data_IF_772989513695
#
_entry.id   IF_772989513695
#
_cell.length_a   1.000
_cell.length_b   1.000
_cell.length_c   1.000
_cell.angle_alpha   90.00
_cell.angle_beta   90.00
_cell.angle_gamma   90.00
#
_symmetry.space_group_name_H-M   'P 1'
#
loop_
_entity.id
_entity.type
_entity.pdbx_description
1 polymer ?
#
# COMPACT_ATOMS: atom_id res chain seq x y z
N UNK A 1 -34.36 -7.30 -7.09
CA UNK A 1 -33.43 -7.92 -5.93
C UNK A 1 -32.70 -7.06 -5.92
N UNK A 2 -31.68 -6.55 -4.46
CA UNK A 2 -30.22 -5.77 -4.56
C UNK A 2 -29.16 -6.38 -5.02
N UNK A 3 -28.98 -5.88 -6.10
CA UNK A 3 -27.29 -6.20 -6.80
C UNK A 3 -26.34 -5.73 -5.73
N UNK A 4 -24.94 -6.69 -5.72
CA UNK A 4 -24.26 -6.55 -4.92
C UNK A 4 -22.94 -7.19 -5.70
N UNK A 5 -21.54 -6.32 -5.34
CA UNK A 5 -20.67 -7.41 -5.73
C UNK A 5 -19.99 -8.16 -4.67
N UNK A 6 -19.68 -9.09 -4.45
CA UNK A 6 -19.08 -10.27 -3.72
C UNK A 6 -17.41 -10.12 -4.44
N UNK A 7 -16.39 -10.40 -3.67
CA UNK A 7 -15.12 -10.82 -3.13
C UNK A 7 -14.99 -12.13 -3.13
N UNK A 8 -14.38 -13.25 -3.76
CA UNK A 8 -14.01 -14.46 -2.98
C UNK A 8 -12.42 -14.28 -2.44
N UNK A 9 -12.54 -14.35 -1.28
CA UNK A 9 -11.26 -13.91 0.03
C UNK A 9 -10.74 -15.29 0.24
N UNK A 10 -9.45 -15.70 -0.60
CA UNK A 10 -8.96 -16.92 -0.47
C UNK A 10 -7.58 -17.13 0.92
N UNK A 11 -7.67 -17.14 2.16
CA UNK A 11 -6.31 -17.74 3.20
C UNK A 11 -5.84 -18.40 2.40
N UNK A 12 -4.19 -17.89 2.01
CA UNK A 12 -3.22 -19.19 1.61
C UNK A 12 -2.98 -19.94 2.43
N UNK A 13 -3.36 -20.45 3.51
CA UNK A 13 -3.50 -21.48 4.42
C UNK A 13 -4.08 -22.59 4.81
N UNK A 14 -5.64 -22.08 4.23
CA UNK A 14 -6.61 -23.12 4.00
C UNK A 14 -6.94 -23.60 2.58
N UNK A 15 -6.71 -22.32 1.26
CA UNK A 15 -7.11 -22.19 0.00
C UNK A 15 -8.75 -22.15 -0.30
N UNK A 16 -9.61 -22.26 1.17
CA UNK A 16 -10.69 -22.24 1.05
C UNK A 16 -11.08 -20.91 0.81
N UNK A 17 -12.10 -20.74 -0.45
CA UNK A 17 -12.82 -18.96 0.13
C UNK A 17 -13.83 -18.99 0.07
N UNK A 18 -14.06 -17.91 0.66
CA UNK A 18 -14.92 -17.26 1.61
C UNK A 18 -15.97 -16.04 0.59
N UNK A 19 -17.00 -16.11 0.95
CA UNK A 19 -17.54 -14.68 -0.38
C UNK A 19 -17.76 -13.04 0.77
N UNK A 20 -17.33 -12.40 0.53
CA UNK A 20 -17.62 -10.73 1.29
C UNK A 20 -17.64 -10.21 0.18
N UNK A 21 -18.55 -9.18 0.38
CA UNK A 21 -18.86 -7.76 -0.17
C UNK A 21 -18.36 -6.72 0.63
N UNK A 22 -18.47 -5.89 0.28
CA UNK A 22 -17.58 -4.69 0.72
C UNK A 22 -18.15 -4.25 1.59
N UNK A 23 -19.37 -4.43 2.08
CA UNK A 23 -20.15 -3.90 3.30
C UNK A 23 -19.47 -4.91 4.33
N UNK A 24 -18.80 -5.82 3.76
CA UNK A 24 -18.28 -6.74 5.21
C UNK A 24 -17.28 -6.46 5.53
N UNK A 25 -16.61 -6.05 4.64
CA UNK A 25 -15.06 -5.27 5.23
C UNK A 25 -14.97 -4.11 5.68
N UNK A 26 -15.86 -2.96 5.17
CA UNK A 26 -16.28 -2.18 6.11
C UNK A 26 -16.63 -2.47 7.40
N UNK A 27 -17.67 -3.18 7.95
CA UNK A 27 -17.72 -4.07 9.17
C UNK A 27 -16.41 -4.22 9.80
N UNK A 28 -15.60 -4.81 9.13
CA UNK A 28 -14.47 -5.55 10.16
C UNK A 28 -13.55 -4.65 10.47
N UNK A 29 -13.53 -3.41 9.41
CA UNK A 29 -12.46 -2.14 9.26
C UNK A 29 -12.98 -1.75 11.04
N UNK A 30 -14.51 -1.76 10.83
CA UNK A 30 -15.40 -0.70 12.40
C UNK A 30 -14.72 -1.39 13.40
N UNK A 31 -14.95 -2.67 13.51
CA UNK A 31 -14.48 -3.77 14.77
C UNK A 31 -13.53 -3.44 14.87
N UNK A 32 -12.20 -3.64 14.06
CA UNK A 32 -10.76 -3.58 14.39
C UNK A 32 -10.76 -2.14 14.82
N UNK A 33 -10.88 -1.13 14.07
CA UNK A 33 -11.02 0.18 15.00
C UNK A 33 -11.11 0.68 16.79
N UNK A 34 -12.50 -0.02 16.47
CA UNK A 34 -13.16 -0.03 18.02
C UNK A 34 -11.90 -1.19 18.59
N UNK A 35 -11.69 -1.98 18.28
CA UNK A 35 -11.38 -3.07 19.27
C UNK A 35 -9.59 -2.47 19.55
N UNK A 36 -8.96 -2.43 18.41
CA UNK A 36 -7.55 -1.67 18.50
C UNK A 36 -7.35 -0.23 18.75
N UNK A 37 -7.07 0.39 19.42
CA UNK A 37 -7.06 2.17 20.07
C UNK A 37 -5.66 2.09 19.50
N UNK A 38 -4.55 1.92 19.62
CA UNK A 38 -2.94 1.63 19.78
C UNK A 38 -2.18 0.55 18.65
N UNK A 39 -3.21 0.44 17.71
CA UNK A 39 -2.91 -0.18 16.53
C UNK A 39 -2.89 0.41 15.30
N UNK A 40 -2.42 0.44 14.18
CA UNK A 40 -2.47 0.72 12.83
C UNK A 40 -3.36 -0.01 12.21
N UNK A 41 -4.85 0.57 11.80
CA UNK A 41 -5.14 0.18 11.24
C UNK A 41 -5.51 0.75 10.07
N UNK A 42 -5.37 0.67 8.85
CA UNK A 42 -4.70 1.05 8.06
C UNK A 42 -6.88 1.73 6.70
N UNK A 43 -6.77 2.41 6.62
CA UNK A 43 -8.28 2.58 5.50
C UNK A 43 -8.37 1.48 4.57
N UNK A 44 -9.69 1.42 4.70
CA UNK A 44 -10.49 0.41 3.28
C UNK A 44 -10.10 2.03 2.14
N UNK A 45 -10.71 0.67 0.86
CA UNK A 45 -10.89 2.30 -0.55
C UNK A 45 -12.21 2.78 0.22
N UNK A 46 -12.55 3.94 -0.40
CA UNK A 46 -14.01 4.77 -0.06
C UNK A 46 -15.11 4.02 -0.76
N UNK A 47 -16.00 4.49 0.25
CA UNK A 47 -17.53 3.86 -0.46
C UNK A 47 -17.74 5.07 -1.51
N UNK A 48 -18.02 4.59 -2.68
CA UNK A 48 -18.55 4.92 -3.66
C UNK A 48 -19.61 4.44 -4.44
N UNK A 49 -20.87 5.73 -4.74
CA UNK A 49 -22.05 5.40 -4.29
C UNK A 49 -22.41 5.38 -6.37
N UNK A 50 -21.81 6.02 -6.96
CA UNK A 50 -21.71 6.65 -8.74
C UNK A 50 -21.03 5.90 -9.14
N UNK A 51 -20.97 4.97 -10.00
CA UNK A 51 -19.67 4.08 -11.15
C UNK A 51 -19.42 2.85 -10.06
N UNK A 52 -20.26 2.25 -9.39
CA UNK A 52 -19.62 1.34 -8.69
C UNK A 52 -19.58 -0.18 -8.68
N UNK A 53 -20.03 -0.27 -10.38
CA UNK A 53 -20.27 -1.11 -11.19
C UNK A 53 -19.37 -1.00 -12.42
N UNK A 54 -18.49 -0.26 -12.38
CA UNK A 54 -17.35 0.16 -14.07
C UNK A 54 -16.51 -0.81 -13.51
N UNK A 55 -16.09 -1.90 -14.08
CA UNK A 55 -14.90 -2.59 -14.57
C UNK A 55 -13.83 -2.27 -13.88
N UNK A 56 -13.07 -0.87 -13.92
CA UNK A 56 -11.76 -0.37 -13.61
C UNK A 56 -12.04 -0.34 -12.00
N UNK A 57 -13.21 0.47 -11.72
CA UNK A 57 -13.44 0.67 -10.17
C UNK A 57 -13.57 -0.51 -9.53
N UNK A 58 -13.65 -1.37 -10.05
CA UNK A 58 -14.48 -2.94 -9.24
C UNK A 58 -12.89 -3.60 -8.94
N UNK A 59 -11.92 -3.23 -10.01
CA UNK A 59 -11.00 -4.20 -10.41
C UNK A 59 -9.71 -2.96 -9.13
N UNK A 60 -9.42 -1.97 -9.06
CA UNK A 60 -8.91 -0.99 -8.30
C UNK A 60 -9.13 -1.27 -6.93
N UNK A 61 -10.66 -1.40 -6.69
CA UNK A 61 -10.98 -1.33 -5.36
C UNK A 61 -10.87 -2.90 -4.72
N UNK A 62 -11.00 -4.18 -5.91
CA UNK A 62 -10.15 -5.30 -5.63
C UNK A 62 -9.19 -5.10 -4.82
N UNK A 63 -8.26 -4.92 -6.04
CA UNK A 63 -6.43 -4.55 -5.72
C UNK A 63 -6.39 -4.15 -4.11
N UNK A 64 -6.89 -2.80 -4.06
CA UNK A 64 -6.74 -2.54 -2.51
C UNK A 64 -7.07 -3.35 -1.33
N UNK A 65 -8.40 -3.61 -1.28
CA UNK A 65 -8.45 -4.53 -0.81
C UNK A 65 -7.70 -5.63 -0.18
N UNK A 66 -7.33 -6.33 -1.25
CA UNK A 66 -6.12 -7.89 -1.09
C UNK A 66 -5.10 -6.56 -0.92
N UNK A 67 -4.48 -5.76 -0.72
CA UNK A 67 -3.47 -5.38 0.10
C UNK A 67 -3.90 -4.47 1.33
N UNK A 68 -5.21 -4.25 2.17
CA UNK A 68 -5.35 -4.46 2.93
C UNK A 68 -5.46 -5.11 3.31
N UNK A 69 -6.47 -6.64 3.41
CA UNK A 69 -5.92 -8.11 3.88
C UNK A 69 -4.75 -8.39 3.88
N UNK A 70 -4.03 -8.24 3.05
CA UNK A 70 -2.70 -8.53 3.60
C UNK A 70 -1.78 -7.83 3.73
N UNK A 71 -1.82 -6.84 4.29
CA UNK A 71 -1.17 -5.94 5.20
C UNK A 71 -1.75 -6.69 6.88
N UNK A 72 -3.36 -6.59 6.95
CA UNK A 72 -3.72 -7.20 8.30
C UNK A 72 -3.02 -8.97 8.65
N UNK A 73 -2.85 -9.53 7.19
CA UNK A 73 -2.66 -10.93 8.15
C UNK A 73 -1.21 -11.15 8.47
N UNK A 74 -0.19 -9.49 8.25
CA UNK A 74 1.52 -9.56 8.49
C UNK A 74 1.46 -8.89 10.20
N UNK A 75 0.15 -8.59 10.55
CA UNK A 75 0.15 -7.97 11.93
C UNK A 75 0.09 -8.41 13.09
N UNK A 76 0.99 -8.84 13.68
CA UNK A 76 1.12 -10.33 14.66
C UNK A 76 -0.06 -9.99 15.72
N UNK A 77 -0.71 -9.44 16.18
CA UNK A 77 -2.18 -8.86 17.06
C UNK A 77 -3.40 -9.42 16.09
N UNK A 78 -3.27 -8.28 15.09
CA UNK A 78 -4.51 -8.51 14.46
C UNK A 78 -4.80 -9.67 13.47
N UNK A 79 -3.88 -10.12 12.96
CA UNK A 79 -4.02 -11.59 12.20
C UNK A 79 -4.88 -12.61 13.13
N UNK A 80 -4.15 -12.83 14.65
CA UNK A 80 -4.71 -13.73 15.54
C UNK A 80 -6.14 -13.46 16.12
N UNK A 81 -6.81 -12.10 15.80
CA UNK A 81 -7.98 -12.06 16.45
C UNK A 81 -8.66 -12.84 15.93
N UNK A 82 -9.67 -12.81 16.88
CA UNK A 82 -10.82 -14.21 16.85
C UNK A 82 -11.82 -13.16 15.88
N UNK A 83 -11.74 -11.25 15.49
CA UNK A 83 -12.95 -11.24 14.30
C UNK A 83 -12.15 -11.02 13.38
N UNK A 84 -11.24 -10.95 13.31
CA UNK A 84 -10.61 -11.11 12.10
C UNK A 84 -10.23 -12.90 11.37
N UNK A 85 -10.39 -13.73 12.10
CA UNK A 85 -10.22 -14.91 12.13
C UNK A 85 -12.16 -15.73 11.17
N UNK A 86 -12.89 -15.13 12.33
CA UNK A 86 -13.94 -14.88 11.92
C UNK A 86 -14.56 -14.55 10.56
N UNK A 87 -14.00 -13.12 9.74
CA UNK A 87 -14.01 -12.79 8.50
C UNK A 87 -13.57 -13.49 7.20
N UNK A 88 -11.90 -14.14 7.79
CA UNK A 88 -11.36 -15.22 6.57
C UNK A 88 -12.13 -16.22 7.15
N UNK A 89 -12.01 -16.94 7.77
CA UNK A 89 -12.69 -18.36 8.06
C UNK A 89 -14.19 -18.83 7.77
N UNK A 90 -15.25 -17.67 8.84
CA UNK A 90 -16.46 -18.77 8.35
C UNK A 90 -17.19 -18.61 6.81
N UNK A 91 -17.39 -19.83 6.72
CA UNK A 91 -17.86 -20.15 5.47
C UNK A 91 -18.90 -19.50 5.30
N UNK A 92 -19.80 -19.58 3.89
CA UNK A 92 -21.13 -18.93 3.92
C UNK A 92 -22.24 -18.90 4.55
N UNK A 93 -22.30 -19.73 5.31
CA UNK A 93 -23.93 -19.82 6.45
C UNK A 93 -23.82 -18.54 6.91
N UNK A 94 -25.40 -18.67 6.48
CA UNK A 94 -25.66 -16.97 7.34
C UNK A 94 -25.92 -17.17 8.68
N UNK A 95 -26.44 -18.24 8.99
CA UNK A 95 -26.59 -18.14 10.95
C UNK A 95 -25.28 -18.12 12.03
N UNK A 96 -24.07 -18.60 11.21
CA UNK A 96 -22.73 -18.73 11.48
C UNK A 96 -21.84 -17.47 11.58
N UNK A 97 -22.43 -16.93 10.17
CA UNK A 97 -21.83 -15.03 10.09
C UNK A 97 -22.95 -14.27 10.83
N UNK A 98 -23.65 -14.56 11.11
CA UNK A 98 -24.72 -13.41 12.14
C UNK A 98 -24.36 -13.80 13.94
N UNK A 99 -23.93 -14.85 13.94
CA UNK A 99 -23.54 -15.33 15.14
C UNK A 99 -21.86 -14.90 15.64
N UNK A 100 -21.13 -14.86 14.79
CA UNK A 100 -19.73 -14.94 15.03
C UNK A 100 -20.03 -13.24 15.13
N UNK A 101 -20.33 -12.26 13.96
CA UNK A 101 -20.71 -10.63 13.92
C UNK A 101 -21.18 -10.32 15.15
N UNK A 102 -22.23 -10.76 15.65
CA UNK A 102 -22.86 -10.58 16.99
C UNK A 102 -21.86 -10.96 17.87
N UNK A 103 -21.45 -11.47 18.13
CA UNK A 103 -20.09 -11.52 19.31
C UNK A 103 -19.33 -10.81 18.82
N UNK A 104 -18.77 -10.54 18.14
CA UNK A 104 -18.00 -9.39 18.04
C UNK A 104 -18.20 -7.74 18.17
N UNK A 105 -19.54 -7.96 18.42
CA UNK A 105 -20.30 -6.66 18.14
C UNK A 105 -20.47 -6.31 19.94
N UNK A 106 -20.59 -7.50 20.43
CA UNK A 106 -20.57 -7.68 22.13
C UNK A 106 -19.15 -7.75 22.94
N UNK A 107 -17.85 -7.72 22.02
CA UNK A 107 -16.86 -7.49 22.90
C UNK A 107 -16.27 -6.42 23.86
N UNK A 108 -16.55 -6.66 25.13
CA UNK A 108 -16.40 -5.77 26.23
C UNK A 108 -15.04 -5.21 26.22
N UNK A 109 -13.85 -6.22 25.75
CA UNK A 109 -12.50 -6.02 25.72
C UNK A 109 -11.81 -4.89 24.82
N UNK A 110 -12.78 -3.73 24.43
CA UNK A 110 -12.31 -2.50 23.43
C UNK A 110 -11.88 -1.67 23.94
N UNK A 111 -11.25 -0.73 23.19
CA UNK A 111 -10.34 0.88 23.36
C UNK A 111 -9.92 0.52 24.81
N UNK A 112 -10.33 1.32 25.85
CA UNK A 112 -9.24 0.89 26.82
C UNK A 112 -9.09 0.15 27.32
N UNK A 113 -10.09 -1.16 27.27
CA UNK A 113 -10.17 -2.21 27.92
C UNK A 113 -9.01 -3.34 27.21
N UNK A 114 -9.05 -3.15 26.06
CA UNK A 114 -8.09 -3.73 24.88
C UNK A 114 -6.76 -4.36 26.26
N UNK A 115 -6.26 -3.30 26.77
CA UNK A 115 -5.09 -3.03 27.32
C UNK A 115 -5.23 -4.11 28.18
N UNK A 116 -6.19 -4.67 28.98
CA UNK A 116 -6.26 -5.47 30.08
C UNK A 116 -5.69 -6.84 29.51
N UNK A 117 -5.67 -7.20 28.09
CA UNK A 117 -5.43 -8.34 27.69
C UNK A 117 -4.11 -8.63 27.27
N UNK A 118 -3.41 -7.25 27.62
CA UNK A 118 -1.77 -7.17 27.15
C UNK A 118 -0.76 -7.39 28.18
N UNK A 119 -0.06 -8.35 28.10
CA UNK A 119 1.14 -8.80 28.86
C UNK A 119 1.94 -8.03 28.64
N UNK A 120 2.45 -7.04 29.16
CA UNK A 120 3.62 -6.18 29.29
C UNK A 120 4.90 -6.38 30.07
N UNK A 121 6.11 -6.95 29.65
CA UNK A 121 7.22 -6.70 30.46
C UNK A 121 7.61 -5.26 31.01
N UNK A 122 8.24 -5.33 32.45
CA UNK A 122 8.76 -4.11 32.90
C UNK A 122 9.39 -3.53 31.71
N UNK A 123 9.12 -2.47 31.50
CA UNK A 123 9.54 -1.39 30.20
C UNK A 123 10.90 -1.32 30.62
N UNK A 124 12.41 -1.18 29.95
CA UNK A 124 13.43 -0.91 30.34
C UNK A 124 13.79 0.32 30.18
N UNK A 125 12.89 1.20 29.92
CA UNK A 125 13.14 3.04 29.55
C UNK A 125 11.67 3.07 30.86
N UNK A 126 12.08 4.39 30.96
CA UNK A 126 11.20 5.43 31.90
C UNK A 126 10.32 5.79 30.70
N UNK A 127 9.04 6.30 31.29
CA UNK A 127 8.20 7.31 30.47
C UNK A 127 8.39 8.34 29.80
N UNK A 128 9.43 8.98 30.71
CA UNK A 128 9.92 10.35 30.03
C UNK A 128 10.46 10.10 28.63
N UNK A 129 11.53 8.98 28.96
CA UNK A 129 12.59 8.54 27.46
C UNK A 129 11.73 7.90 26.63
N UNK A 130 10.56 7.37 26.92
CA UNK A 130 9.35 7.08 25.86
C UNK A 130 8.57 8.13 25.00
N UNK A 131 8.57 9.01 25.85
CA UNK A 131 7.87 10.13 25.34
C UNK A 131 8.50 10.79 24.63
N UNK A 132 9.48 10.76 24.45
CA UNK A 132 10.87 11.57 23.90
C UNK A 132 11.19 11.30 22.17
N UNK A 133 11.39 9.75 22.65
CA UNK A 133 11.06 8.62 21.14
C UNK A 133 9.96 8.89 20.64
N UNK A 134 8.22 8.86 21.37
CA UNK A 134 7.84 8.91 20.38
C UNK A 134 7.21 10.50 19.88
N UNK A 135 7.96 11.12 20.40
CA UNK A 135 7.73 12.78 19.64
C UNK A 135 8.95 13.03 19.02
N UNK A 136 10.06 12.05 18.87
CA UNK A 136 10.45 11.75 17.18
C UNK A 136 10.44 11.01 16.57
N UNK A 137 9.65 10.10 16.63
CA UNK A 137 8.50 9.53 15.64
C UNK A 137 7.60 10.21 14.92
N UNK A 138 6.70 11.21 15.80
CA UNK A 138 5.90 11.79 15.41
C UNK A 138 6.52 12.61 13.87
N UNK A 139 7.55 13.52 14.68
CA UNK A 139 7.67 14.12 13.82
C UNK A 139 8.36 13.76 12.46
N UNK A 140 9.28 11.91 12.15
CA UNK A 140 9.31 11.82 11.64
C UNK A 140 8.61 10.82 10.67
N UNK A 141 7.06 10.90 11.04
CA UNK A 141 6.00 10.37 10.50
C UNK A 141 5.46 11.21 9.60
N UNK A 142 5.06 12.96 10.46
CA UNK A 142 4.79 13.53 9.46
C UNK A 142 5.84 14.05 8.17
N UNK A 143 6.59 13.91 8.91
CA UNK A 143 8.19 14.15 7.38
C UNK A 143 7.53 12.91 6.44
N UNK A 144 7.80 11.91 6.84
CA UNK A 144 7.55 10.87 6.01
C UNK A 144 6.35 10.91 4.88
N UNK A 145 4.95 11.30 5.37
CA UNK A 145 3.92 11.16 4.76
C UNK A 145 3.61 12.42 3.87
N UNK A 146 4.26 13.51 3.78
CA UNK A 146 4.53 14.78 2.87
C UNK A 146 5.55 14.19 2.11
N UNK A 147 6.47 13.45 1.84
CA UNK A 147 7.31 12.94 1.06
C UNK A 147 6.91 11.89 -0.08
N UNK A 148 5.61 10.95 0.48
CA UNK A 148 5.30 9.95 -0.02
C UNK A 148 4.15 10.53 -0.72
N UNK A 149 3.07 11.33 0.12
CA UNK A 149 2.82 12.07 -1.10
C UNK A 149 3.26 12.86 -2.39
N UNK A 150 4.21 13.77 -2.10
CA UNK A 150 4.93 13.92 -3.14
C UNK A 150 5.60 13.31 -4.00
N UNK A 151 6.01 12.21 -3.57
CA UNK A 151 6.53 11.14 -4.46
C UNK A 151 5.43 10.47 -5.24
N UNK A 152 4.38 10.27 -4.88
CA UNK A 152 3.30 9.59 -5.63
C UNK A 152 2.82 10.29 -6.50
N UNK A 153 2.68 12.03 -6.13
CA UNK A 153 2.02 13.00 -7.39
C UNK A 153 3.31 12.61 -8.70
N UNK A 154 4.51 12.61 -8.43
CA UNK A 154 5.73 12.79 -9.27
C UNK A 154 5.77 11.15 -10.01
N UNK A 155 5.34 10.06 -9.28
CA UNK A 155 4.98 9.15 -10.11
C UNK A 155 3.79 8.68 -10.99
N UNK A 156 2.89 9.66 -10.49
CA UNK A 156 1.70 9.63 -11.14
C UNK A 156 1.96 10.81 -12.56
N UNK A 157 2.49 11.72 -12.40
CA UNK A 157 3.17 12.52 -13.57
C UNK A 157 4.15 12.05 -14.45
N UNK A 158 4.87 11.11 -13.96
CA UNK A 158 6.08 10.69 -14.29
C UNK A 158 5.41 9.27 -15.48
N UNK A 159 4.77 8.64 -15.07
CA UNK A 159 4.08 7.74 -15.56
C UNK A 159 2.57 8.45 -16.71
N UNK A 160 2.15 9.39 -16.36
CA UNK A 160 1.88 9.78 -17.83
C UNK A 160 2.03 10.45 -18.91
N UNK A 161 3.26 10.95 -18.43
CA UNK A 161 4.57 11.76 -20.01
C UNK A 161 5.01 10.05 -20.58
N UNK A 162 5.22 9.05 -19.63
CA UNK A 162 5.08 7.48 -20.69
C UNK A 162 4.05 7.41 -21.68
N UNK A 163 2.44 7.20 -21.19
CA UNK A 163 1.76 6.92 -21.97
C UNK A 163 1.54 8.46 -22.96
N UNK A 164 1.47 9.31 -22.84
CA UNK A 164 1.43 10.30 -23.35
C UNK A 164 3.01 10.87 -24.40
N UNK A 165 3.27 11.46 -23.57
CA UNK A 165 4.43 12.27 -24.45
C UNK A 165 5.39 11.34 -24.72
N UNK A 166 6.42 10.33 -24.43
CA UNK A 166 7.56 9.57 -24.95
C UNK A 166 6.13 8.16 -25.79
N UNK A 167 5.43 7.56 -25.88
CA UNK A 167 5.06 7.45 -26.55
C UNK A 167 4.60 7.96 -27.71
N UNK A 168 4.14 8.69 -28.08
CA UNK A 168 3.74 10.11 -29.39
C UNK A 168 5.18 10.35 -29.85
N UNK A 169 6.22 10.87 -28.95
CA UNK A 169 7.38 11.30 -29.75
C UNK A 169 7.93 10.12 -30.49
N UNK A 170 8.13 8.46 -29.98
CA UNK A 170 8.89 7.84 -30.52
C UNK A 170 7.85 7.35 -31.32
N UNK A 171 7.16 7.37 -31.87
CA UNK A 171 5.80 6.40 -32.89
C UNK A 171 6.14 7.92 -33.79
N UNK A 172 6.05 9.20 -33.71
CA UNK A 172 6.16 10.34 -34.59
C UNK A 172 7.44 10.59 -35.38
N UNK A 173 8.64 10.10 -34.69
CA UNK A 173 9.64 9.76 -35.49
C UNK A 173 9.85 8.50 -35.96
N UNK A 174 9.34 7.53 -35.60
CA UNK A 174 9.60 5.96 -36.24
C UNK A 174 8.60 6.82 -37.94
N UNK A 175 7.30 7.53 -37.59
CA UNK A 175 6.63 7.40 -39.22
C UNK A 175 7.38 8.25 -39.83
N UNK A 176 8.59 8.90 -39.98
CA UNK A 176 9.18 9.90 -40.43
C UNK A 176 10.52 8.97 -41.12
N UNK A 177 10.40 7.92 -40.88
CA UNK A 177 11.42 6.69 -41.47
C UNK A 177 10.26 6.23 -42.49
N UNK A 178 9.09 5.81 -42.01
CA UNK A 178 7.88 5.06 -42.51
C UNK A 178 8.26 5.99 -44.32
N UNK A 179 7.33 7.29 -43.87
CA UNK A 179 7.29 8.34 -44.83
C UNK A 179 8.55 8.60 -45.83
N UNK A 180 10.02 8.55 -45.29
CA UNK A 180 10.79 8.32 -45.88
C UNK A 180 10.98 7.39 -47.06
N UNK A 181 10.91 5.84 -46.39
CA UNK A 181 10.93 4.59 -47.01
C UNK A 181 9.65 4.92 -48.49
N UNK A 182 8.84 5.57 -47.90
CA UNK A 182 7.65 5.32 -48.86
C UNK A 182 8.08 6.46 -50.30
N UNK A 183 9.16 6.69 -49.95
CA UNK A 183 9.12 7.88 -51.13
C UNK A 183 10.59 7.30 -51.55
N UNK A 184 11.18 6.66 -51.35
CA UNK A 184 11.71 5.59 -51.78
C UNK A 184 11.78 4.36 -52.49
N UNK A 185 10.55 3.87 -52.69
CA UNK A 185 9.49 2.91 -52.97
C UNK A 185 9.09 3.35 -53.92
N UNK A 186 8.67 4.28 -54.27
CA UNK A 186 8.21 5.34 -55.65
C UNK A 186 8.94 5.50 -56.70
N UNK A 187 10.55 5.27 -56.79
CA UNK A 187 10.80 5.25 -57.74
C UNK A 187 12.43 3.90 -57.06
N UNK A 188 11.92 2.98 -56.77
CA UNK A 188 12.71 1.40 -55.92
C UNK A 188 13.46 1.05 -57.54
N UNK A 189 14.50 0.25 -57.11
CA UNK A 189 15.55 -0.42 -57.98
C UNK A 189 15.78 -1.92 -56.86
N UNK A 190 15.80 -2.62 -57.89
CA UNK A 190 15.99 -4.03 -57.04
C UNK A 190 17.71 -3.67 -56.38
N UNK A 191 18.11 -2.98 -56.70
CA UNK A 191 20.08 -2.45 -56.03
C UNK A 191 19.47 -1.60 -54.46
N UNK A 192 18.32 -0.85 -54.47
CA UNK A 192 17.91 0.24 -53.40
C UNK A 192 16.99 -0.68 -52.51
N UNK A 193 16.24 -1.50 -52.68
CA UNK A 193 15.52 -2.17 -52.13
C UNK A 193 15.72 -2.56 -50.59
N UNK A 194 17.06 -3.22 -50.34
CA UNK A 194 17.65 -3.38 -48.99
C UNK A 194 17.68 -2.02 -48.34
N UNK A 195 18.18 -1.07 -48.26
CA UNK A 195 18.32 0.39 -47.85
C UNK A 195 16.92 0.50 -47.44
N UNK A 196 15.54 0.36 -48.37
CA UNK A 196 14.38 1.00 -48.31
C UNK A 196 13.80 0.21 -47.13
N UNK A 197 14.20 -1.05 -47.37
CA UNK A 197 13.78 -2.64 -46.35
C UNK A 197 14.01 -2.07 -45.07
N UNK A 198 15.40 -1.68 -44.81
CA UNK A 198 15.98 -1.11 -43.46
C UNK A 198 14.87 -0.17 -43.03
N UNK A 199 15.51 1.21 -43.77
CA UNK A 199 14.91 2.18 -43.15
C UNK A 199 13.46 2.22 -42.73
N UNK A 200 12.42 1.18 -43.54
CA UNK A 200 11.34 1.01 -43.23
C UNK A 200 11.18 0.12 -41.58
N UNK A 201 12.42 -0.85 -41.67
CA UNK A 201 11.89 -1.64 -40.28
C UNK A 201 12.57 -0.40 -38.93
N UNK A 202 13.31 0.08 -39.27
CA UNK A 202 13.77 1.48 -38.66
C UNK A 202 12.44 2.00 -37.95
N UNK A 203 11.32 2.75 -39.08
CA UNK A 203 10.20 2.98 -38.43
C UNK A 203 9.27 2.62 -37.92
N UNK A 204 8.97 1.02 -37.87
CA UNK A 204 8.31 0.23 -37.35
C UNK A 204 9.33 0.08 -35.61
N UNK A 205 10.74 -0.40 -36.08
CA UNK A 205 11.14 -0.28 -34.90
C UNK A 205 10.98 0.99 -33.36
N UNK A 206 10.58 2.07 -34.00
CA UNK A 206 10.66 3.12 -32.96
C UNK A 206 8.78 3.08 -32.84
N UNK A 207 8.23 3.06 -33.88
CA UNK A 207 6.90 2.82 -33.27
C UNK A 207 6.56 1.89 -31.99
N UNK A 208 7.05 0.84 -32.51
CA UNK A 208 6.89 -0.77 -31.63
C UNK A 208 7.65 -0.19 -29.78
N UNK A 209 8.68 0.85 -29.60
CA UNK A 209 9.65 1.59 -28.82
C UNK A 209 8.51 2.58 -28.20
N UNK A 210 7.72 2.90 -29.12
CA UNK A 210 6.60 3.77 -28.80
C UNK A 210 5.66 3.08 -27.83
N UNK A 211 5.29 2.17 -28.51
CA UNK A 211 4.47 1.20 -27.33
C UNK A 211 4.07 0.90 -26.28
N UNK A 212 6.21 0.32 -26.19
CA UNK A 212 6.79 -0.25 -25.15
C UNK A 212 6.68 1.03 -23.77
N UNK A 213 7.12 2.24 -24.10
CA UNK A 213 6.76 2.87 -22.96
C UNK A 213 5.31 3.53 -22.99
N UNK A 214 4.25 3.09 -23.47
CA UNK A 214 3.08 3.03 -23.01
C UNK A 214 2.59 2.09 -21.85
N UNK A 215 3.18 0.83 -22.49
CA UNK A 215 2.70 -0.22 -21.42
C UNK A 215 3.63 -0.30 -20.30
N UNK A 216 4.79 0.27 -20.39
CA UNK A 216 6.06 0.13 -19.19
C UNK A 216 5.33 0.59 -17.36
N UNK A 217 4.69 1.69 -17.68
CA UNK A 217 4.04 2.23 -16.08
C UNK A 217 3.51 0.90 -15.45
N UNK A 218 2.48 0.53 -16.34
CA UNK A 218 1.70 -0.28 -15.69
C UNK A 218 2.70 -1.65 -15.05
N UNK A 219 4.19 -1.72 -15.15
CA UNK A 219 4.82 -2.96 -14.59
C UNK A 219 5.39 -2.42 -13.82
N UNK A 220 5.99 -1.10 -13.58
CA UNK A 220 6.76 -0.65 -12.97
C UNK A 220 6.64 0.74 -11.97
N UNK A 221 5.35 1.61 -12.36
CA UNK A 221 5.37 2.76 -11.46
C UNK A 221 4.18 2.60 -10.86
N UNK A 222 3.06 2.22 -11.40
CA UNK A 222 2.14 1.73 -11.21
C UNK A 222 2.02 0.43 -9.64
N UNK A 223 2.89 -0.30 -9.52
CA UNK A 223 3.42 -0.92 -8.27
C UNK A 223 4.26 0.23 -7.16
N UNK A 224 5.17 0.84 -7.67
CA UNK A 224 5.39 2.19 -6.54
C UNK A 224 4.38 2.99 -6.59
N UNK A 225 3.58 3.87 -7.29
CA UNK A 225 2.60 4.30 -6.81
C UNK A 225 1.50 3.17 -5.57
N UNK A 226 1.03 2.70 -5.77
CA UNK A 226 0.13 1.53 -5.21
C UNK A 226 0.89 1.35 -3.44
N UNK A 227 2.15 0.94 -3.53
CA UNK A 227 2.59 1.00 -2.36
C UNK A 227 3.20 2.37 -1.25
N UNK A 228 3.71 3.39 -2.13
CA UNK A 228 3.11 4.41 -1.41
C UNK A 228 1.66 5.01 -1.19
N UNK A 229 0.98 4.63 -1.84
CA UNK A 229 -0.42 4.78 -1.12
C UNK A 229 -1.15 4.07 -0.19
N UNK A 230 -0.10 2.82 0.09
CA UNK A 230 -0.70 2.00 1.52
C UNK A 230 0.35 3.06 2.36
N UNK A 231 1.61 3.22 2.34
CA UNK A 231 2.03 3.56 3.27
C UNK A 231 1.14 5.32 3.68
N UNK A 232 0.87 6.22 2.84
CA UNK A 232 -0.58 7.19 3.54
C UNK A 232 -1.48 6.84 4.15
N UNK A 233 -1.72 5.72 3.69
CA UNK A 233 -2.84 5.07 4.45
C UNK A 233 -2.73 4.69 6.10
N UNK A 234 -1.12 3.91 6.01
CA UNK A 234 -0.48 3.48 7.66
C UNK A 234 -0.25 5.05 8.03
N UNK A 235 0.52 5.70 7.51
CA UNK A 235 0.92 7.09 7.93
C UNK A 235 -0.21 8.38 9.05
N UNK A 236 -1.43 8.11 8.05
CA UNK A 236 -2.51 8.84 8.76
C UNK A 236 -3.40 8.34 9.58
N UNK A 237 -3.09 6.99 10.24
CA UNK A 237 -2.99 6.55 11.30
C UNK A 237 -2.80 7.05 12.78
N UNK A 238 -1.42 7.28 12.83
CA UNK A 238 -0.29 7.31 13.82
C UNK A 238 -1.07 8.79 14.74
N UNK A 239 -1.34 9.71 14.04
CA UNK A 239 -1.46 11.10 14.87
C UNK A 239 -2.87 10.57 16.13
N UNK A 240 -3.83 9.74 15.72
CA UNK A 240 -4.50 9.42 17.32
C UNK A 240 -3.86 8.67 18.09
N UNK A 241 -2.51 7.57 17.38
CA UNK A 241 -1.68 6.76 18.09
C UNK A 241 -1.19 7.51 18.87
N UNK A 242 -0.41 8.09 18.69
CA UNK A 242 0.27 9.05 19.51
C UNK A 242 -0.41 9.92 20.58
N UNK A 243 -1.55 10.35 20.12
CA UNK A 243 -2.39 11.59 21.25
C UNK A 243 -2.87 10.29 22.18
N UNK A 244 -3.15 9.31 22.11
CA UNK A 244 -3.57 8.56 23.26
C UNK A 244 -2.45 7.81 23.81
N UNK A 245 -1.32 7.97 23.23
CA UNK A 245 0.51 7.72 24.26
C UNK A 245 0.50 9.77 25.10
N UNK A 246 0.28 10.39 24.69
CA UNK A 246 0.48 12.02 25.19
C UNK A 246 -0.44 12.20 26.28
N UNK A 247 -2.06 11.63 26.04
CA UNK A 247 -2.91 11.90 26.81
C UNK A 247 -2.94 10.63 28.19
N UNK A 248 -2.11 9.93 28.09
CA UNK A 248 -1.54 9.09 28.97
C UNK A 248 -0.13 9.62 29.71
N UNK A 249 0.52 10.36 29.67
CA UNK A 249 2.00 10.96 30.22
C UNK A 249 1.63 11.73 31.03
N UNK A 250 0.05 12.65 30.42
CA UNK A 250 -0.43 13.68 30.87
C UNK A 250 -0.51 13.34 32.70
N UNK A 251 -1.50 12.19 32.31
CA UNK A 251 -2.38 11.31 33.25
C UNK A 251 -1.41 11.11 34.34
N UNK A 252 -0.49 10.18 34.36
CA UNK A 252 0.58 10.27 34.88
C UNK A 252 1.51 11.75 35.78
N UNK A 253 1.48 12.11 35.00
CA UNK A 253 2.33 13.82 35.76
C UNK A 253 1.35 14.20 36.09
N UNK A 254 0.08 14.41 35.90
CA UNK A 254 -1.26 14.49 36.95
C UNK A 254 -1.00 13.97 38.19
N UNK A 255 -1.03 12.32 38.26
CA UNK A 255 -1.38 11.87 38.90
C UNK A 255 0.01 11.91 40.19
N UNK A 256 1.38 11.89 39.76
CA UNK A 256 2.36 12.16 40.53
C UNK A 256 2.37 13.95 41.26
N UNK A 257 1.79 14.55 40.45
CA UNK A 257 1.73 15.82 41.06
C UNK A 257 1.07 16.19 42.27
N UNK A 258 -0.38 15.67 42.41
CA UNK A 258 -1.29 15.05 42.74
C UNK A 258 -0.88 14.47 44.12
N UNK A 259 -0.21 13.32 44.14
CA UNK A 259 0.67 12.96 45.24
C UNK A 259 1.19 13.55 45.38
N UNK A 260 2.33 14.55 45.36
CA UNK A 260 3.41 15.67 45.68
C UNK A 260 2.14 16.39 46.48
N UNK A 261 0.80 16.43 46.72
CA UNK A 261 -0.01 17.70 47.27
C UNK A 261 -1.06 16.59 48.23
N UNK A 262 -0.43 15.72 48.27
CA UNK A 262 -1.11 14.54 49.19
C UNK A 262 -2.55 14.09 49.16
N UNK A 263 -2.89 14.76 47.65
CA UNK A 263 -4.10 14.49 47.35
C UNK A 263 -4.71 13.11 46.64
N UNK A 264 -3.71 12.11 46.65
CA UNK A 264 -4.08 10.76 46.16
C UNK A 264 -2.85 10.25 46.97
N UNK A 265 -3.15 8.50 47.42
CA UNK A 265 -2.49 7.93 47.78
C UNK A 265 -1.36 6.98 46.68
N UNK A 266 -0.65 7.03 47.72
CA UNK A 266 0.52 6.08 46.45
C UNK A 266 0.68 5.03 45.91
N UNK A 267 -0.19 4.35 46.03
CA UNK A 267 -0.60 2.77 45.70
C UNK A 267 -1.54 3.53 43.97
N UNK A 268 -2.20 4.06 44.23
CA UNK A 268 -3.40 4.94 42.52
C UNK A 268 -2.36 5.43 41.85
N UNK A 269 -1.11 6.09 42.42
CA UNK A 269 -0.12 6.22 41.21
C UNK A 269 0.74 5.31 40.50
N UNK A 270 1.33 4.35 41.54
CA UNK A 270 1.54 3.06 41.10
C UNK A 270 0.87 2.38 40.06
N UNK A 271 -0.59 2.02 40.45
CA UNK A 271 -1.36 1.75 39.78
C UNK A 271 -1.46 2.46 38.35
N UNK A 272 -1.27 3.33 37.87
CA UNK A 272 -1.70 4.45 37.01
C UNK A 272 -0.52 4.18 36.36
N UNK A 273 0.78 4.58 36.67
CA UNK A 273 2.34 4.51 36.11
C UNK A 273 2.14 3.04 35.40
N UNK A 274 1.86 1.73 36.08
CA UNK A 274 1.89 0.01 35.64
C UNK A 274 1.08 0.54 34.21
N UNK A 275 -0.82 0.57 34.32
CA UNK A 275 -1.25 0.55 33.11
C UNK A 275 -0.31 1.63 31.89
N UNK A 276 -0.07 2.97 31.86
CA UNK A 276 0.70 3.63 31.32
C UNK A 276 1.76 3.35 30.70
N UNK A 277 2.69 2.03 31.09
CA UNK A 277 3.25 1.45 31.05
C UNK A 277 3.09 0.47 29.52
N UNK A 278 1.64 -0.03 30.19
CA UNK A 278 1.49 -0.97 28.77
C UNK A 278 1.85 -0.26 27.82
N UNK A 279 0.53 0.81 27.92
CA UNK A 279 0.04 1.65 26.73
C UNK A 279 1.03 1.91 25.77
N UNK A 280 2.17 2.42 26.77
CA UNK A 280 3.55 2.76 26.19
C UNK A 280 3.96 1.88 25.26
N UNK A 281 4.32 1.15 25.70
CA UNK A 281 5.24 -0.27 25.41
C UNK A 281 4.43 -0.93 24.37
N UNK A 282 2.80 -0.75 23.85
CA UNK A 282 1.96 -1.12 22.45
C UNK A 282 2.21 0.00 21.79
N UNK A 283 2.39 1.18 22.17
CA UNK A 283 2.44 2.12 20.99
C UNK A 283 4.15 2.22 20.46
N UNK A 284 5.19 1.86 21.19
CA UNK A 284 6.43 1.81 21.37
C UNK A 284 6.76 -0.04 20.19
N UNK A 285 5.70 -0.57 20.26
CA UNK A 285 5.69 -2.40 19.62
C UNK A 285 5.57 -1.73 18.49
N UNK A 286 4.23 -1.20 18.18
CA UNK A 286 3.55 -0.81 17.21
C UNK A 286 4.27 0.24 16.09
N UNK A 287 5.18 0.97 16.43
CA UNK A 287 6.55 2.15 16.23
C UNK A 287 7.65 1.10 15.21
N UNK A 288 7.89 0.17 15.97
CA UNK A 288 8.56 -0.64 16.13
C UNK A 288 8.53 -1.63 14.94
N UNK A 289 7.25 -2.05 14.55
CA UNK A 289 6.53 -2.99 13.47
C UNK A 289 6.73 -2.32 12.54
N UNK A 290 6.06 -1.01 12.71
CA UNK A 290 6.38 0.05 11.54
C UNK A 290 7.36 -0.17 10.14
N UNK A 291 8.23 0.36 11.23
CA UNK A 291 9.79 0.47 10.99
C UNK A 291 10.22 -1.07 10.14
N UNK A 292 9.95 -2.31 10.60
CA UNK A 292 10.35 -3.14 10.41
C UNK A 292 9.57 -3.71 9.27
N UNK A 293 8.01 -3.34 9.10
CA UNK A 293 7.35 -3.85 7.67
C UNK A 293 7.93 -2.33 6.66
N UNK A 294 8.29 -1.57 7.28
CA UNK A 294 8.83 -0.18 6.14
C UNK A 294 10.04 -0.60 5.46
N UNK A 295 11.08 -1.27 6.17
CA UNK A 295 12.78 -1.59 5.95
C UNK A 295 11.80 -2.58 4.03
N UNK A 296 11.07 -3.57 4.90
CA UNK A 296 11.05 -5.06 4.01
C UNK A 296 10.00 -4.66 2.71
N UNK A 297 9.01 -3.54 2.71
CA UNK A 297 8.16 -3.04 1.53
C UNK A 297 9.08 -2.41 0.29
N UNK A 298 9.65 -1.12 1.20
CA UNK A 298 10.89 -0.34 0.13
C UNK A 298 11.26 -0.64 -0.27
N UNK A 299 12.29 -2.11 0.12
CA UNK A 299 12.88 -2.75 -0.59
C UNK A 299 12.59 -3.47 -1.74
N UNK A 300 11.63 -4.20 -1.11
CA UNK A 300 10.75 -5.12 -2.03
C UNK A 300 10.43 -4.11 -3.65
N UNK A 301 9.68 -2.99 -3.03
CA UNK A 301 8.98 -2.01 -4.03
C UNK A 301 10.02 -1.48 -4.97
N UNK A 302 11.51 -1.04 -4.38
CA UNK A 302 12.98 -0.52 -5.26
C UNK A 302 13.07 -1.64 -5.91
N UNK A 303 13.16 -3.11 -5.55
CA UNK A 303 13.57 -3.96 -6.28
C UNK A 303 13.02 -4.48 -7.50
N UNK A 304 11.93 -4.37 -7.21
CA UNK A 304 10.78 -4.48 -8.65
C UNK A 304 10.87 -3.34 -9.46
N UNK A 305 10.87 -1.82 -9.09
CA UNK A 305 11.03 -1.02 -10.09
C UNK A 305 12.24 -0.89 -10.53
N UNK A 306 13.55 -1.11 -10.45
CA UNK A 306 14.55 -1.25 -10.53
C UNK A 306 15.04 -2.65 -12.03
N UNK A 307 14.28 -3.46 -11.17
CA UNK A 307 14.52 -4.72 -12.29
C UNK A 307 13.79 -4.23 -13.35
N UNK A 308 11.99 -3.91 -13.50
CA UNK A 308 11.39 -3.47 -14.54
C UNK A 308 11.80 -2.69 -15.30
N UNK A 309 12.49 -1.70 -14.93
CA UNK A 309 13.34 -0.89 -15.55
C UNK A 309 14.72 -1.42 -16.03
N UNK A 310 15.12 -1.79 -15.65
CA UNK A 310 16.44 -3.17 -16.45
C UNK A 310 16.18 -3.41 -17.91
N UNK A 311 15.05 -4.50 -17.35
CA UNK A 311 14.41 -5.48 -18.01
C UNK A 311 13.63 -4.32 -19.36
N UNK A 312 12.99 -3.27 -18.91
CA UNK A 312 12.81 -1.90 -20.33
C UNK A 312 13.95 -1.79 -21.13
N UNK A 313 14.82 -1.16 -20.69
CA UNK A 313 15.65 -0.45 -21.25
C UNK A 313 16.70 -1.84 -21.61
N UNK A 314 16.70 -2.73 -21.59
CA UNK A 314 17.40 -3.98 -22.25
C UNK A 314 16.95 -4.39 -23.28
N UNK A 315 15.51 -4.45 -23.50
CA UNK A 315 14.16 -4.49 -24.30
C UNK A 315 14.60 -3.83 -25.33
N UNK A 316 14.45 -2.41 -24.96
CA UNK A 316 14.62 -1.64 -26.23
C UNK A 316 16.29 -1.57 -26.98
N UNK A 317 17.34 -1.69 -26.10
CA UNK A 317 18.65 -2.22 -26.60
C UNK A 317 18.53 -3.33 -27.48
N UNK A 318 17.08 -4.07 -27.34
CA UNK A 318 17.45 -5.58 -28.46
C UNK A 318 16.68 -4.77 -29.84
N UNK A 319 15.31 -4.52 -29.68
CA UNK A 319 15.04 -3.60 -30.15
C UNK A 319 15.86 -2.68 -31.24
N UNK A 320 16.71 -1.90 -31.09
CA UNK A 320 17.43 -1.33 -31.56
C UNK A 320 18.59 -1.92 -32.19
N UNK A 321 19.00 -3.34 -31.72
CA UNK A 321 20.02 -3.99 -32.60
C UNK A 321 19.54 -4.86 -33.55
N UNK A 322 18.36 -5.60 -33.22
CA UNK A 322 17.35 -6.04 -34.74
C UNK A 322 17.11 -4.89 -35.53
N UNK A 323 17.36 -3.47 -35.60
CA UNK A 323 17.13 -2.96 -37.19
C UNK A 323 18.33 -2.56 -37.32
N UNK A 324 19.50 -2.24 -36.17
CA UNK A 324 20.73 -2.48 -36.87
C UNK A 324 21.16 -3.43 -37.74
N UNK A 325 21.60 -4.19 -37.41
CA UNK A 325 21.25 -5.39 -37.93
C UNK A 325 20.88 -5.70 -39.60
N UNK A 326 19.85 -5.13 -39.64
CA UNK A 326 19.07 -4.77 -40.66
C UNK A 326 19.95 -4.16 -42.10
N UNK A 327 20.95 -3.48 -41.70
CA UNK A 327 21.77 -2.23 -42.20
C UNK A 327 23.28 -3.30 -42.75
N UNK A 328 23.21 -3.78 -41.66
CA UNK A 328 24.33 -4.41 -42.83
C UNK A 328 24.32 -5.97 -43.84
N UNK A 329 23.05 -5.85 -44.23
CA UNK A 329 23.02 -6.96 -44.99
C UNK A 329 22.50 -6.23 -46.56
N UNK A 330 22.73 -4.42 -46.32
CA UNK A 330 23.00 -3.50 -47.49
C UNK A 330 24.21 -3.85 -48.04
N UNK A 331 24.40 -4.13 -48.88
CA UNK A 331 25.65 -4.31 -50.09
C UNK A 331 26.18 -3.53 -51.20
#
# INVERSE_FOLDING_TARGET
MKHFIAYNVTPSCTGIAVSRRFKHFDWLYCRLLEKFTCLSIPPIPEKQITGKYADEFVEKRREMLERWLNRLTRHPLVSKSEVFQHFLFCKDGEKEWKAGKRKAECDKLCGAAFFLTVKSPMTAISIDEADIKIEEFSQFSKTMEQNVQRFYERCQSYGLKYDGVFKNSHRKFGSSFESLSDAFQQHGSAYSQPITEAIAHTGRTYVDIGEAFGEQPRLDILHLMEGLQEYTGILSTFPEIIHVHKSTVEKVKDCERKQTEERVEPDLVEQVTTRANVITNVTLSEINLFHKQRVIDHKAMMQHFLREQINFYQGIVNKLQDSLDMYDKVV
#
